data_IF_470323098553
#
_entry.id   IF_470323098553
#
_cell.length_a   1.000
_cell.length_b   1.000
_cell.length_c   1.000
_cell.angle_alpha   90.00
_cell.angle_beta   90.00
_cell.angle_gamma   90.00
#
_symmetry.space_group_name_H-M   'P 1'
#
loop_
_entity.id
_entity.type
_entity.pdbx_description
1 polymer ?
#
# COMPACT_ATOMS: atom_id res chain seq x y z
N UNK A 1 -13.64 -28.27 10.30
CA UNK A 1 -13.96 -28.24 8.94
C UNK A 1 -12.77 -27.52 8.01
N UNK A 2 -13.06 -28.60 6.31
CA UNK A 2 -11.82 -28.33 6.13
C UNK A 2 -12.03 -26.67 4.86
N UNK A 3 -10.47 -26.12 5.19
CA UNK A 3 -10.14 -24.94 4.73
C UNK A 3 -10.30 -25.81 3.00
N UNK A 4 -10.02 -26.32 2.84
CA UNK A 4 -10.15 -27.43 1.06
C UNK A 4 -11.71 -26.77 0.37
N UNK A 5 -12.59 -26.45 1.32
CA UNK A 5 -13.74 -26.54 0.91
C UNK A 5 -14.33 -24.73 0.34
N UNK A 6 -13.12 -24.24 0.83
CA UNK A 6 -13.40 -22.73 0.63
C UNK A 6 -12.87 -22.17 -0.67
N UNK A 7 -13.08 -20.51 -1.24
CA UNK A 7 -12.68 -20.19 -1.98
C UNK A 7 -12.49 -18.17 -1.53
N UNK A 8 -11.35 -17.98 -1.63
CA UNK A 8 -11.22 -16.58 -1.36
C UNK A 8 -10.76 -16.03 -2.32
N UNK A 9 -11.64 -14.79 -2.87
CA UNK A 9 -11.36 -14.12 -3.89
C UNK A 9 -11.38 -12.13 -3.59
N UNK A 10 -9.94 -12.00 -3.90
CA UNK A 10 -9.47 -10.53 -3.37
C UNK A 10 -9.52 -10.00 -4.56
N UNK A 11 -10.25 -8.52 -4.89
CA UNK A 11 -9.77 -7.76 -5.89
C UNK A 11 -8.86 -6.82 -5.96
N UNK A 12 -8.41 -6.14 -7.02
CA UNK A 12 -6.84 -6.02 -7.40
C UNK A 12 -7.01 -4.27 -6.56
N UNK A 13 -7.73 -3.64 -6.20
CA UNK A 13 -7.85 -2.43 -6.06
C UNK A 13 -7.65 -2.78 -3.80
N UNK A 14 -8.19 -3.83 -3.71
CA UNK A 14 -7.50 -4.36 -2.23
C UNK A 14 -6.18 -4.34 -1.98
N UNK A 15 -5.58 -4.73 -3.10
CA UNK A 15 -3.81 -5.05 -2.89
C UNK A 15 -3.28 -3.41 -3.38
N UNK A 16 -4.16 -2.62 -4.19
CA UNK A 16 -3.41 -1.77 -4.30
C UNK A 16 -4.13 -0.73 -3.05
N UNK A 17 -4.78 -0.80 -2.18
CA UNK A 17 -4.83 0.30 -0.86
C UNK A 17 -4.09 -0.13 0.04
N UNK A 18 -2.90 -0.87 -0.39
CA UNK A 18 -1.97 -1.36 1.27
C UNK A 18 -0.61 -0.18 0.51
N UNK A 19 -1.09 0.59 -0.70
CA UNK A 19 0.35 1.67 -0.71
C UNK A 19 -0.51 2.93 -0.63
N UNK A 20 -1.47 2.89 -0.44
CA UNK A 20 -2.91 4.18 0.49
C UNK A 20 -2.61 4.38 2.17
N UNK A 21 -2.90 3.33 2.85
CA UNK A 21 -3.07 3.08 4.22
C UNK A 21 -1.78 3.15 4.60
N UNK A 22 -1.73 3.75 6.00
CA UNK A 22 -0.80 3.66 7.35
C UNK A 22 -0.72 2.41 7.70
N UNK A 23 -1.23 1.69 8.10
CA UNK A 23 -1.34 0.58 8.74
C UNK A 23 -0.97 -0.87 7.81
N UNK A 24 -0.55 -0.51 6.58
CA UNK A 24 -0.11 -1.49 5.10
C UNK A 24 0.67 -2.70 6.18
N UNK A 25 1.42 -2.81 7.22
CA UNK A 25 1.95 -3.60 7.52
C UNK A 25 1.33 -5.32 8.45
N UNK A 26 0.40 -4.65 9.01
CA UNK A 26 -0.32 -5.75 9.70
C UNK A 26 -1.25 -6.46 8.92
N UNK A 27 -1.79 -5.86 8.19
CA UNK A 27 -2.51 -6.11 6.84
C UNK A 27 -1.98 -7.34 6.03
N UNK A 28 -1.01 -6.70 5.78
CA UNK A 28 0.16 -7.71 4.61
C UNK A 28 0.57 -8.95 5.76
N UNK A 29 0.85 -9.06 6.93
CA UNK A 29 0.86 -10.50 7.69
C UNK A 29 -0.05 -11.39 7.69
N UNK A 30 -1.06 -10.70 7.99
CA UNK A 30 -2.68 -11.03 8.01
C UNK A 30 -2.85 -12.47 6.69
N UNK A 31 -2.67 -11.01 5.55
CA UNK A 31 -3.18 -11.73 4.60
C UNK A 31 -1.98 -13.11 3.86
N UNK A 32 -0.37 -12.68 4.43
CA UNK A 32 0.26 -13.78 4.19
C UNK A 32 0.13 -15.12 4.75
N UNK A 33 -0.66 -15.16 5.73
CA UNK A 33 -1.05 -15.89 6.66
C UNK A 33 -1.98 -16.67 5.82
N UNK A 34 -2.67 -16.51 5.22
CA UNK A 34 -3.54 -16.82 4.47
C UNK A 34 -3.33 -17.61 3.04
N UNK A 35 -2.27 -17.15 2.56
CA UNK A 35 -1.58 -17.49 0.79
C UNK A 35 -2.57 -18.70 0.33
N UNK A 36 -2.22 -19.85 1.38
CA UNK A 36 -2.87 -21.05 0.64
C UNK A 36 -4.71 -21.17 0.55
N UNK A 37 -4.87 -20.12 0.77
CA UNK A 37 -6.31 -19.77 0.67
C UNK A 37 -6.89 -18.98 -0.08
N UNK A 38 -6.04 -17.95 -0.97
CA UNK A 38 -6.72 -16.85 -1.40
C UNK A 38 -6.01 -17.31 -3.16
N UNK A 39 -7.49 -17.11 -3.51
CA UNK A 39 -7.61 -17.40 -5.16
C UNK A 39 -6.98 -16.32 -5.93
N UNK A 40 -6.03 -16.30 -6.56
CA UNK A 40 -5.63 -14.85 -7.29
C UNK A 40 -5.62 -15.18 -8.92
N UNK A 41 -6.29 -14.12 -9.77
CA UNK A 41 -5.98 -14.93 -11.38
C UNK A 41 -4.63 -14.05 -11.87
N UNK A 42 -3.95 -14.43 -12.86
CA UNK A 42 -3.30 -13.51 -13.55
C UNK A 42 -3.34 -12.19 -14.20
N UNK A 43 -4.90 -12.13 -14.10
CA UNK A 43 -5.46 -10.51 -14.90
C UNK A 43 -5.32 -9.73 -13.47
N UNK A 44 -5.67 -9.95 -11.93
CA UNK A 44 -5.50 -9.75 -11.16
C UNK A 44 -3.98 -9.13 -10.71
N UNK A 45 -2.75 -9.82 -11.01
CA UNK A 45 -1.44 -9.64 -10.82
C UNK A 45 -1.26 -8.82 -11.92
N UNK A 46 -1.67 -9.04 -13.36
CA UNK A 46 -1.21 -7.93 -13.98
C UNK A 46 -2.03 -6.41 -14.03
N UNK A 47 -2.92 -6.20 -13.45
CA UNK A 47 -3.82 -4.89 -13.04
C UNK A 47 -2.72 -4.54 -12.05
N UNK A 48 -2.60 -5.23 -10.95
CA UNK A 48 -1.54 -4.99 -9.89
C UNK A 48 -0.38 -4.22 -10.55
N UNK A 49 0.24 -5.05 -11.14
CA UNK A 49 1.47 -4.37 -11.76
C UNK A 49 1.33 -3.00 -12.65
N UNK A 50 0.32 -3.00 -13.86
CA UNK A 50 0.23 -1.80 -14.55
C UNK A 50 -0.35 -0.72 -13.30
N UNK A 51 -0.96 -1.28 -12.31
CA UNK A 51 -1.30 0.36 -11.65
C UNK A 51 -0.36 0.30 -9.97
N UNK A 52 0.05 -0.37 -9.94
CA UNK A 52 1.08 -0.12 -8.42
C UNK A 52 2.16 1.38 -8.11
N UNK A 53 2.79 1.56 -9.19
CA UNK A 53 3.04 2.54 -9.09
C UNK A 53 2.55 3.97 -9.42
N UNK A 54 1.80 3.93 -10.16
CA UNK A 54 0.65 5.16 -10.48
C UNK A 54 0.42 5.48 -9.00
N UNK A 55 -0.61 4.25 -8.17
CA UNK A 55 -1.25 4.63 -7.22
C UNK A 55 -0.12 5.25 -5.69
N UNK A 56 1.13 3.99 -5.57
CA UNK A 56 2.42 4.61 -4.88
C UNK A 56 2.63 6.37 -4.64
N UNK A 57 2.61 6.50 -6.35
CA UNK A 57 3.00 7.64 -6.07
C UNK A 57 2.38 9.12 -6.06
N UNK A 58 0.64 8.94 -6.41
CA UNK A 58 -0.51 9.71 -5.97
C UNK A 58 -0.82 9.44 -4.53
N UNK A 59 -0.51 8.57 -3.87
CA UNK A 59 -0.29 8.45 -2.50
C UNK A 59 0.20 9.21 -1.50
N UNK A 60 1.86 9.20 -2.18
CA UNK A 60 2.64 9.88 -1.55
C UNK A 60 2.72 11.28 -2.02
N UNK A 61 2.64 12.01 -3.30
CA UNK A 61 2.07 13.18 -3.21
C UNK A 61 1.25 14.05 -2.32
N UNK A 62 -0.17 13.08 -2.05
CA UNK A 62 -0.99 13.37 -1.34
C UNK A 62 -0.63 13.46 0.22
N UNK A 63 0.33 12.87 0.16
CA UNK A 63 0.59 12.53 1.87
C UNK A 63 1.43 13.19 2.00
N UNK A 64 2.68 14.14 0.74
CA UNK A 64 3.86 15.19 0.96
C UNK A 64 2.82 16.13 0.76
N UNK A 65 1.70 16.69 0.32
CA UNK A 65 1.00 17.71 0.11
C UNK A 65 0.55 18.13 1.57
N UNK A 66 -0.46 17.16 2.05
CA UNK A 66 -0.84 17.27 3.46
C UNK A 66 0.52 17.73 4.59
N UNK A 67 1.39 17.07 4.65
CA UNK A 67 2.60 17.99 5.22
C UNK A 67 3.14 19.23 4.85
N UNK A 68 2.64 20.05 3.75
CA UNK A 68 3.24 20.95 3.32
C UNK A 68 1.68 22.12 3.75
N UNK A 69 0.83 21.67 3.65
CA UNK A 69 0.11 22.70 4.18
C UNK A 69 -0.17 23.04 5.74
N UNK A 70 0.92 22.73 6.37
CA UNK A 70 0.81 22.98 8.25
C UNK A 70 1.50 23.70 7.80
N UNK A 71 1.95 24.58 7.26
CA UNK A 71 2.31 26.14 6.96
C UNK A 71 2.40 26.86 7.94
N UNK A 72 3.48 27.25 8.62
CA UNK A 72 3.35 28.73 9.77
C UNK A 72 4.23 29.59 8.84
N UNK A 73 3.79 30.71 8.20
CA UNK A 73 4.23 31.93 7.78
C UNK A 73 4.49 32.69 8.55
N UNK A 74 5.78 33.20 8.50
CA UNK A 74 6.03 34.47 9.33
C UNK A 74 5.25 35.56 8.93
N UNK A 75 4.79 36.69 9.22
CA UNK A 75 4.01 37.55 8.50
C UNK A 75 5.58 38.63 8.27
N UNK A 76 5.26 39.32 7.12
CA UNK A 76 7.02 40.02 6.44
C UNK A 76 7.20 41.19 7.72
N UNK A 77 5.74 41.50 8.37
CA UNK A 77 5.78 42.75 9.27
C UNK A 77 6.56 42.61 10.75
N UNK A 78 6.44 41.07 10.96
CA UNK A 78 7.63 40.55 11.74
C UNK A 78 8.74 40.22 11.91
N UNK A 79 9.51 40.42 10.72
CA UNK A 79 10.91 40.86 9.82
C UNK A 79 11.36 41.83 9.99
N UNK A 80 11.31 42.74 10.91
CA UNK A 80 11.74 44.52 10.80
C UNK A 80 13.05 44.07 11.85
N UNK A 81 13.95 44.88 11.64
CA UNK A 81 15.54 45.02 11.68
C UNK A 81 15.73 45.58 13.53
N UNK A 82 14.22 46.31 13.98
CA UNK A 82 14.01 46.45 15.33
C UNK A 82 14.06 45.42 16.19
N UNK A 83 13.49 44.29 15.47
CA UNK A 83 13.19 42.61 16.34
C UNK A 83 13.83 42.06 15.99
N UNK A 84 15.02 41.75 15.29
CA UNK A 84 16.11 40.84 14.86
C UNK A 84 16.72 40.45 16.48
N UNK A 85 16.52 40.74 17.30
CA UNK A 85 17.51 40.76 18.48
C UNK A 85 16.50 39.76 19.18
N UNK A 86 15.22 39.46 19.08
CA UNK A 86 13.88 38.93 19.51
C UNK A 86 14.77 37.51 20.14
N UNK A 87 15.26 36.35 20.47
CA UNK A 87 15.59 35.22 20.46
C UNK A 87 14.26 34.11 20.13
N UNK A 88 12.76 34.74 19.90
CA UNK A 88 11.94 34.49 19.94
C UNK A 88 11.55 34.21 18.03
N UNK A 89 12.33 35.55 17.85
CA UNK A 89 12.22 35.40 15.79
C UNK A 89 13.27 34.21 15.29
N UNK A 90 14.29 34.44 15.94
CA UNK A 90 15.91 33.75 15.55
C UNK A 90 15.17 32.46 15.62
N UNK A 91 14.40 31.38 16.94
CA UNK A 91 13.89 30.25 16.71
C UNK A 91 12.95 29.74 15.96
N UNK A 92 12.34 30.89 15.43
CA UNK A 92 11.51 30.46 14.44
C UNK A 92 11.83 30.72 12.72
N UNK A 93 12.88 31.49 12.55
CA UNK A 93 13.72 30.91 11.29
C UNK A 93 14.06 29.67 11.25
N UNK A 94 15.01 29.37 12.67
CA UNK A 94 16.15 28.13 12.35
C UNK A 94 15.03 26.88 12.38
N UNK A 95 13.33 26.96 13.13
CA UNK A 95 12.44 25.92 12.53
C UNK A 95 12.14 25.92 11.25
N UNK A 96 12.14 27.14 10.29
CA UNK A 96 11.72 27.34 9.51
C UNK A 96 12.62 26.61 7.90
N UNK A 97 14.18 26.72 8.25
CA UNK A 97 15.57 26.35 7.85
C UNK A 97 15.01 24.42 8.57
N UNK A 98 15.12 24.24 9.21
CA UNK A 98 14.94 22.89 9.58
C UNK A 98 13.91 22.45 9.24
N UNK A 99 12.93 22.56 9.24
CA UNK A 99 11.54 22.19 8.50
C UNK A 99 12.25 22.09 6.87
N UNK A 100 12.25 23.40 6.23
CA UNK A 100 12.83 22.83 4.84
C UNK A 100 13.72 22.10 4.47
N UNK A 101 14.57 21.35 5.45
CA UNK A 101 15.65 20.61 5.39
C UNK A 101 15.46 18.76 5.64
N UNK A 102 14.04 18.99 6.68
CA UNK A 102 13.35 17.85 6.55
C UNK A 102 12.47 17.16 5.51
N UNK A 103 11.90 18.43 4.99
CA UNK A 103 10.76 18.44 3.48
C UNK A 103 11.71 18.02 2.60
N UNK A 104 13.16 17.97 2.02
CA UNK A 104 13.69 17.87 1.54
C UNK A 104 14.37 16.36 1.45
N UNK A 105 14.78 16.26 2.80
CA UNK A 105 15.21 15.06 3.11
C UNK A 105 14.19 13.91 2.96
N UNK A 106 12.62 14.14 2.91
CA UNK A 106 11.50 13.38 2.79
C UNK A 106 11.15 13.50 1.53
N UNK A 107 11.30 14.13 0.76
CA UNK A 107 10.79 14.03 -0.83
C UNK A 107 11.68 13.08 -1.58
N UNK A 108 13.48 13.50 -1.04
CA UNK A 108 14.47 11.92 -1.24
C UNK A 108 14.00 10.38 -0.94
N UNK A 109 13.25 10.24 0.25
CA UNK A 109 13.04 8.89 0.84
C UNK A 109 11.83 8.49 -0.52
N UNK A 110 10.63 9.79 -0.28
CA UNK A 110 9.74 8.80 -1.20
C UNK A 110 10.22 8.80 -2.36
N UNK A 111 11.10 9.53 -3.27
CA UNK A 111 11.96 9.15 -4.44
C UNK A 111 12.39 7.68 -4.29
N UNK A 112 13.20 7.24 -3.16
CA UNK A 112 13.84 6.02 -3.48
C UNK A 112 12.58 4.99 -3.23
N UNK A 113 11.65 5.42 -2.32
CA UNK A 113 11.06 4.15 -2.24
C UNK A 113 10.21 4.16 -3.06
N UNK A 114 9.86 5.36 -4.34
CA UNK A 114 9.24 5.07 -5.89
C UNK A 114 9.81 3.90 -6.85
N UNK A 115 11.33 4.11 -6.49
CA UNK A 115 12.31 3.38 -7.63
C UNK A 115 11.69 1.94 -7.58
N UNK A 116 12.13 1.75 -5.89
CA UNK A 116 11.93 0.19 -5.12
C UNK A 116 10.53 0.48 -5.73
N UNK A 117 9.96 0.81 -5.68
CA UNK A 117 8.50 -0.20 -6.51
C UNK A 117 8.26 -0.17 -7.75
N UNK A 118 9.11 0.65 -8.40
CA UNK A 118 9.29 0.47 -9.59
C UNK A 118 9.60 -0.84 -10.35
N UNK A 119 10.53 -1.11 -9.25
CA UNK A 119 11.22 -2.67 -9.57
C UNK A 119 11.01 -3.75 -8.49
N UNK A 120 9.72 -3.61 -7.95
CA UNK A 120 9.31 -4.55 -7.34
C UNK A 120 10.38 -5.01 -5.81
N UNK A 121 11.04 -3.77 -5.59
CA UNK A 121 12.11 -4.51 -4.69
C UNK A 121 11.24 -3.77 -3.19
N UNK A 122 10.25 -3.24 -3.31
CA UNK A 122 9.42 -2.51 -2.09
C UNK A 122 8.89 -4.07 -0.70
N UNK A 123 8.52 -3.47 0.61
CA UNK A 123 8.78 -4.25 1.28
C UNK A 123 6.71 -5.02 1.24
N UNK A 124 5.92 -4.17 0.45
CA UNK A 124 4.55 -4.61 -0.17
C UNK A 124 4.85 -5.44 -1.34
N UNK A 125 5.68 -5.03 -2.38
CA UNK A 125 5.89 -5.42 -3.87
C UNK A 125 6.37 -7.26 -3.21
N UNK A 126 7.30 -7.27 -2.06
CA UNK A 126 7.84 -8.49 -1.90
C UNK A 126 6.81 -9.19 -1.11
N UNK A 127 6.81 -8.84 -0.23
CA UNK A 127 5.56 -10.06 0.02
C UNK A 127 4.39 -10.47 -0.45
N UNK A 128 3.96 -9.31 -1.69
CA UNK A 128 2.82 -9.80 -1.99
C UNK A 128 3.37 -10.82 -3.27
N UNK A 129 4.82 -10.91 -3.34
CA UNK A 129 5.18 -11.95 -4.52
C UNK A 129 4.83 -13.56 -4.08
N UNK A 130 4.64 -13.51 -3.02
CA UNK A 130 4.13 -14.70 -1.87
C UNK A 130 2.54 -15.06 -2.79
N UNK A 131 2.07 -14.27 -3.05
CA UNK A 131 0.39 -14.09 -3.32
C UNK A 131 -0.13 -14.61 -4.90
N UNK A 132 1.11 -13.86 -5.37
CA UNK A 132 1.14 -13.90 -6.69
C UNK A 132 1.84 -14.72 -7.26
N UNK A 133 2.60 -15.43 -6.76
CA UNK A 133 3.11 -16.88 -7.08
C UNK A 133 2.18 -18.20 -7.41
N UNK A 134 0.63 -17.47 -6.98
CA UNK A 134 0.06 -18.24 -7.02
C UNK A 134 -1.36 -18.60 -8.07
N UNK A 135 -1.01 -17.37 -8.87
CA UNK A 135 -1.47 -16.47 -9.95
C UNK A 135 -2.37 -17.97 -10.72
N UNK A 136 -3.45 -18.06 -11.05
CA UNK A 136 -3.52 -18.65 -12.17
C UNK A 136 -3.74 -17.86 -13.36
N UNK A 137 -3.14 -18.69 -14.65
CA UNK A 137 -3.51 -18.27 -16.04
C UNK A 137 -4.75 -18.56 -16.50
N UNK A 138 -6.01 -17.46 -17.25
CA UNK A 138 -7.08 -18.15 -18.02
C UNK A 138 -6.43 -18.98 -18.89
N UNK A 139 -7.69 -20.53 -18.85
CA UNK A 139 -7.97 -21.13 -19.94
C UNK A 139 -8.28 -20.36 -21.33
N UNK A 140 -7.96 -21.19 -22.63
CA UNK A 140 -8.93 -20.41 -23.99
C UNK A 140 -10.56 -20.85 -23.71
N UNK A 141 -10.84 -21.63 -22.69
CA UNK A 141 -12.17 -21.80 -22.92
C UNK A 141 -12.98 -20.48 -21.74
N UNK A 142 -12.54 -20.71 -20.68
CA UNK A 142 -12.26 -19.49 -19.94
C UNK A 142 -12.59 -17.62 -20.60
N UNK A 143 -11.69 -17.65 -21.43
CA UNK A 143 -11.37 -16.73 -22.27
C UNK A 143 -12.50 -16.12 -23.04
N UNK A 144 -12.85 -17.52 -23.32
CA UNK A 144 -13.83 -17.38 -24.58
C UNK A 144 -15.41 -17.06 -23.88
N UNK A 145 -15.71 -17.70 -22.46
CA UNK A 145 -17.12 -17.59 -21.54
C UNK A 145 -17.05 -15.76 -21.61
N UNK A 146 -15.63 -15.07 -21.50
CA UNK A 146 -15.34 -13.96 -20.87
C UNK A 146 -15.99 -12.82 -21.99
N UNK A 147 -15.25 -13.39 -22.68
CA UNK A 147 -15.66 -12.71 -24.53
C UNK A 147 -17.35 -12.58 -24.97
N UNK A 148 -18.09 -14.01 -24.47
CA UNK A 148 -19.42 -14.42 -24.81
C UNK A 148 -20.15 -13.29 -23.97
N UNK A 149 -19.55 -13.28 -22.20
CA UNK A 149 -20.44 -12.68 -21.80
C UNK A 149 -19.96 -10.78 -21.64
N UNK A 150 -19.48 -10.60 -22.43
CA UNK A 150 -18.99 -8.92 -22.64
C UNK A 150 -19.82 -8.83 -24.14
N UNK A 151 -20.35 -9.60 -25.35
CA UNK A 151 -21.29 -9.47 -26.11
C UNK A 151 -22.26 -9.40 -25.91
N UNK A 152 -22.97 -10.25 -24.57
CA UNK A 152 -24.20 -10.12 -23.99
C UNK A 152 -24.84 -9.24 -23.11
N UNK A 153 -23.59 -8.18 -22.66
CA UNK A 153 -24.01 -7.70 -21.27
C UNK A 153 -24.06 -7.99 -19.97
N UNK A 154 -23.54 -9.25 -19.99
CA UNK A 154 -24.09 -10.05 -18.54
C UNK A 154 -22.77 -9.28 -17.73
N UNK A 155 -22.94 -9.25 -16.34
CA UNK A 155 -22.37 -8.83 -15.16
C UNK A 155 -21.26 -9.88 -14.83
N UNK A 156 -19.65 -10.03 -13.79
CA UNK A 156 -19.65 -8.41 -13.66
C UNK A 156 -19.03 -7.47 -14.35
N UNK A 157 -18.66 -6.36 -13.81
CA UNK A 157 -17.94 -5.32 -14.38
C UNK A 157 -18.54 -4.12 -15.08
N UNK A 158 -17.89 -2.72 -15.20
CA UNK A 158 -18.70 -1.76 -16.25
C UNK A 158 -18.83 -1.89 -17.46
N UNK A 159 -19.65 -1.20 -17.62
CA UNK A 159 -20.22 -1.08 -19.28
C UNK A 159 -18.95 -0.83 -20.26
N UNK A 160 -17.86 0.23 -19.87
CA UNK A 160 -16.95 0.46 -21.02
C UNK A 160 -15.72 -0.42 -21.28
N UNK A 161 -15.52 -1.24 -20.33
CA UNK A 161 -14.30 -2.17 -19.94
C UNK A 161 -14.61 -3.41 -19.20
N UNK A 162 -15.03 -4.32 -18.74
CA UNK A 162 -15.96 -5.35 -18.04
C UNK A 162 -14.79 -6.74 -18.49
N UNK A 163 -14.05 -6.89 -19.03
CA UNK A 163 -13.79 -7.70 -20.02
C UNK A 163 -12.78 -8.32 -18.74
N UNK A 164 -11.94 -7.31 -17.46
CA UNK A 164 -11.33 -8.30 -16.75
C UNK A 164 -12.04 -8.80 -15.68
N UNK A 165 -13.13 -8.32 -15.22
CA UNK A 165 -13.88 -8.61 -14.53
C UNK A 165 -14.91 -9.98 -14.66
N UNK A 166 -15.06 -9.99 -15.75
CA UNK A 166 -15.86 -11.35 -16.20
C UNK A 166 -15.32 -12.45 -16.71
N UNK A 167 -13.71 -12.11 -16.77
CA UNK A 167 -12.85 -12.99 -17.11
C UNK A 167 -12.31 -14.19 -15.66
N UNK A 168 -12.02 -13.05 -14.55
CA UNK A 168 -11.93 -13.22 -13.03
C UNK A 168 -13.41 -14.27 -12.79
N UNK A 169 -14.52 -13.66 -13.14
CA UNK A 169 -15.59 -14.54 -12.31
C UNK A 169 -15.54 -15.85 -13.56
N UNK A 170 -15.28 -15.97 -14.53
CA UNK A 170 -15.59 -17.26 -15.22
C UNK A 170 -14.47 -18.43 -14.52
N UNK A 171 -13.17 -17.69 -14.05
CA UNK A 171 -12.03 -18.45 -13.67
C UNK A 171 -12.91 -18.82 -12.15
N UNK A 172 -13.49 -17.69 -11.48
CA UNK A 172 -14.51 -18.15 -10.00
C UNK A 172 -14.96 -19.13 -9.64
N UNK A 173 -15.56 -18.87 -11.43
CA UNK A 173 -16.84 -20.19 -11.45
C UNK A 173 -16.20 -21.58 -12.08
N UNK A 174 -14.89 -21.60 -12.30
CA UNK A 174 -14.19 -23.07 -12.66
C UNK A 174 -13.79 -23.40 -11.25
N UNK A 175 -12.72 -22.72 -10.48
CA UNK A 175 -11.99 -23.04 -9.11
C UNK A 175 -13.08 -22.87 -8.08
N UNK A 176 -14.36 -22.70 -8.18
CA UNK A 176 -15.64 -23.22 -7.26
C UNK A 176 -15.70 -24.07 -7.27
N UNK A 177 -15.68 -25.07 -8.23
CA UNK A 177 -16.37 -26.56 -8.61
C UNK A 177 -15.94 -26.91 -7.31
N UNK A 178 -17.05 -28.16 -6.25
CA UNK A 178 -16.74 -28.65 -5.24
C UNK A 178 -16.49 -28.09 -4.17
N UNK A 179 -16.51 -26.55 -4.04
CA UNK A 179 -16.39 -26.26 -2.99
C UNK A 179 -18.00 -25.70 -2.50
N UNK A 180 -17.78 -24.95 -0.94
CA UNK A 180 -19.16 -24.35 -0.23
C UNK A 180 -19.49 -23.25 -0.30
N UNK A 181 -17.97 -22.54 -0.04
CA UNK A 181 -17.98 -21.45 0.48
C UNK A 181 -17.16 -20.57 -0.31
N UNK A 182 -17.47 -19.13 -0.66
CA UNK A 182 -16.84 -18.34 -1.47
C UNK A 182 -17.25 -16.72 -0.67
N UNK A 183 -15.94 -16.33 -0.41
CA UNK A 183 -15.56 -15.02 -0.41
C UNK A 183 -14.78 -14.33 -0.87
N UNK A 184 -15.71 -12.96 -1.17
CA UNK A 184 -15.48 -12.26 -2.64
C UNK A 184 -15.08 -10.36 -1.51
N UNK A 185 -13.72 -10.13 -1.99
CA UNK A 185 -13.28 -9.05 -1.13
C UNK A 185 -13.35 -7.87 -2.23
N UNK A 186 -14.25 -6.94 -1.99
CA UNK A 186 -13.94 -6.37 -3.16
C UNK A 186 -14.90 -4.49 -3.00
N UNK A 187 -14.06 -3.66 -2.98
CA UNK A 187 -15.25 -2.60 -3.21
C UNK A 187 -15.84 -2.06 -4.10
N UNK A 188 -15.44 -2.65 -5.50
CA UNK A 188 -16.74 -2.16 -6.11
C UNK A 188 -17.76 -2.82 -5.98
N UNK A 189 -18.77 -2.14 -6.85
CA UNK A 189 -20.12 -2.63 -6.91
C UNK A 189 -20.27 -3.50 -7.80
N UNK A 190 -19.52 -4.51 -8.79
CA UNK A 190 -19.69 -5.21 -9.97
C UNK A 190 -19.82 -6.42 -9.58
N UNK A 191 -20.35 -6.82 -8.21
CA UNK A 191 -20.34 -8.47 -7.96
C UNK A 191 -21.42 -8.47 -7.26
N UNK A 192 -21.89 -7.22 -6.59
CA UNK A 192 -22.79 -7.01 -5.45
C UNK A 192 -23.75 -5.79 -5.35
N UNK A 193 -25.03 -5.49 -4.66
CA UNK A 193 -25.79 -4.80 -4.64
C UNK A 193 -25.83 -4.71 -3.20
N UNK A 194 -25.16 -3.66 -2.53
CA UNK A 194 -25.25 -3.17 -1.29
C UNK A 194 -27.23 -2.78 -0.82
N UNK A 195 -27.69 -2.76 0.47
CA UNK A 195 -28.76 -2.79 1.12
C UNK A 195 -28.43 -2.39 2.44
N UNK A 196 -28.72 -1.32 2.99
CA UNK A 196 -28.30 -1.08 4.29
C UNK A 196 -26.96 -1.50 4.63
N UNK A 197 -26.60 -2.19 5.38
CA UNK A 197 -25.18 -2.44 6.02
C UNK A 197 -25.22 -4.23 5.41
N UNK A 198 -25.57 -4.61 4.58
CA UNK A 198 -25.37 -5.74 3.76
C UNK A 198 -25.21 -6.12 2.34
N UNK A 199 -24.52 -6.64 2.16
CA UNK A 199 -24.10 -7.00 0.42
C UNK A 199 -24.76 -7.99 0.39
N UNK A 200 -25.35 -8.13 -1.21
CA UNK A 200 -26.24 -9.41 -1.54
C UNK A 200 -25.56 -8.87 -3.20
N UNK A 201 -24.79 -10.35 -3.69
CA UNK A 201 -24.78 -11.11 -4.93
C UNK A 201 -25.33 -10.66 -5.95
N UNK A 202 -25.42 -9.63 -6.97
CA UNK A 202 -25.75 -9.79 -7.87
C UNK A 202 -26.71 -11.20 -8.51
N UNK A 203 -27.67 -11.20 -8.60
CA UNK A 203 -28.60 -12.17 -9.15
C UNK A 203 -28.30 -13.14 -10.04
N UNK A 204 -27.98 -12.46 -10.82
CA UNK A 204 -27.17 -13.47 -12.53
C UNK A 204 -26.27 -14.13 -11.94
N UNK A 205 -25.17 -13.60 -10.77
CA UNK A 205 -23.68 -14.78 -10.30
C UNK A 205 -24.35 -15.63 -9.36
N UNK A 206 -25.31 -15.09 -8.54
CA UNK A 206 -25.87 -16.23 -7.96
C UNK A 206 -26.37 -17.31 -8.35
N UNK A 207 -27.41 -16.93 -9.79
CA UNK A 207 -27.82 -18.63 -10.40
C UNK A 207 -26.58 -18.90 -11.10
N UNK A 208 -25.75 -18.39 -11.63
CA UNK A 208 -24.46 -19.54 -12.08
C UNK A 208 -23.70 -19.90 -11.08
N UNK A 209 -23.47 -19.46 -9.94
CA UNK A 209 -22.66 -20.37 -8.76
C UNK A 209 -23.78 -21.35 -8.43
N UNK A 210 -25.20 -20.91 -8.51
CA UNK A 210 -26.21 -22.56 -8.13
C UNK A 210 -25.97 -23.36 -9.13
N UNK A 211 -25.69 -23.48 -10.63
CA UNK A 211 -25.76 -24.29 -11.26
C UNK A 211 -24.21 -24.76 -11.15
N UNK A 212 -23.48 -24.07 -11.03
CA UNK A 212 -22.00 -24.68 -10.46
C UNK A 212 -21.79 -25.93 -9.05
N UNK A 213 -22.08 -24.99 -7.73
CA UNK A 213 -22.79 -25.87 -6.39
C UNK A 213 -23.99 -25.04 -6.13
N UNK A 214 -25.11 -26.39 -6.19
CA UNK A 214 -26.12 -26.06 -5.46
C UNK A 214 -26.67 -25.36 -4.41
N UNK A 215 -25.78 -25.91 -3.12
CA UNK A 215 -25.77 -25.46 -2.02
C UNK A 215 -24.42 -25.29 -1.56
N UNK A 216 -24.39 -23.75 -1.50
CA UNK A 216 -23.06 -22.54 -1.22
C UNK A 216 -23.39 -21.26 -0.46
N UNK A 217 -22.72 -21.36 0.14
CA UNK A 217 -22.46 -19.91 0.50
C UNK A 217 -21.73 -18.47 0.13
N UNK A 218 -22.48 -17.29 0.39
CA UNK A 218 -21.17 -16.25 -0.43
C UNK A 218 -20.74 -15.31 0.91
N UNK A 219 -19.59 -14.98 1.06
CA UNK A 219 -19.67 -14.04 1.67
C UNK A 219 -19.45 -12.60 1.43
N UNK A 220 -19.64 -11.41 1.03
CA UNK A 220 -18.96 -10.33 0.73
C UNK A 220 -18.52 -8.92 1.45
N UNK A 221 -17.34 -8.83 1.15
CA UNK A 221 -16.86 -7.45 2.02
C UNK A 221 -16.01 -6.36 1.04
N UNK A 222 -16.34 -5.26 1.65
CA UNK A 222 -15.36 -4.23 0.99
C UNK A 222 -14.14 -3.80 1.84
N UNK A 223 -14.04 -4.34 3.32
CA UNK A 223 -13.31 -4.13 3.90
C UNK A 223 -11.76 -5.67 4.01
N UNK A 224 -10.91 -5.19 3.47
CA UNK A 224 -9.87 -6.44 3.42
C UNK A 224 -9.53 -7.10 4.91
N UNK A 225 -9.89 -6.47 5.60
CA UNK A 225 -9.64 -6.79 7.51
C UNK A 225 -10.64 -7.62 7.94
N UNK A 226 -11.74 -7.38 7.33
CA UNK A 226 -13.01 -8.05 7.57
C UNK A 226 -12.97 -8.85 7.33
N UNK A 227 -12.55 -9.37 6.11
CA UNK A 227 -13.27 -10.72 5.05
C UNK A 227 -12.35 -11.54 5.75
N UNK A 228 -11.09 -11.11 5.85
CA UNK A 228 -10.08 -11.84 6.45
C UNK A 228 -10.41 -12.69 8.00
N UNK A 229 -10.64 -12.08 8.57
CA UNK A 229 -11.16 -12.40 9.94
C UNK A 229 -12.26 -12.93 10.02
N UNK A 230 -13.58 -12.61 9.15
CA UNK A 230 -15.03 -13.71 8.76
C UNK A 230 -14.40 -15.16 8.93
N UNK A 231 -13.27 -14.71 7.34
CA UNK A 231 -12.76 -16.07 6.73
C UNK A 231 -12.60 -17.03 7.80
N UNK A 232 -11.19 -16.49 8.94
CA UNK A 232 -10.71 -17.04 9.67
C UNK A 232 -11.40 -18.21 10.73
N UNK A 233 -12.28 -16.97 11.18
CA UNK A 233 -13.22 -17.11 12.57
C UNK A 233 -14.54 -18.11 11.72
N UNK A 234 -14.99 -18.61 10.88
CA UNK A 234 -15.60 -19.41 10.07
C UNK A 234 -15.25 -20.65 9.86
N UNK A 235 -14.12 -20.50 9.28
CA UNK A 235 -13.30 -22.19 9.13
C UNK A 235 -12.03 -22.70 10.18
N UNK A 236 -12.07 -22.06 11.09
CA UNK A 236 -10.86 -21.98 11.86
C UNK A 236 -9.52 -22.19 11.21
N UNK A 237 -9.33 -21.99 10.29
CA UNK A 237 -7.50 -21.67 9.80
C UNK A 237 -6.84 -21.44 10.94
N UNK A 238 -5.87 -21.47 10.83
CA UNK A 238 -4.65 -20.55 11.67
C UNK A 238 -4.18 -19.46 11.46
N UNK A 239 -4.21 -18.82 12.36
CA UNK A 239 -4.37 -17.26 12.43
C UNK A 239 -3.50 -17.28 13.51
N UNK A 240 -2.24 -16.38 13.62
CA UNK A 240 -1.23 -16.43 14.93
C UNK A 240 -1.20 -14.95 14.73
N UNK A 241 -1.80 -13.80 13.56
CA UNK A 241 -1.47 -12.74 13.94
C UNK A 241 -2.59 -12.39 13.83
N UNK A 242 -3.03 -11.77 14.74
CA UNK A 242 -4.35 -10.93 14.93
C UNK A 242 -4.32 -9.89 15.27
N UNK A 243 -5.86 -8.83 14.63
CA UNK A 243 -5.28 -7.71 14.93
C UNK A 243 -6.52 -7.20 16.20
N UNK A 244 -5.96 -6.20 16.69
CA UNK A 244 -7.08 -5.77 17.83
C UNK A 244 -8.09 -5.89 17.10
N UNK A 245 -9.17 -5.39 18.02
CA UNK A 245 -10.79 -4.58 17.60
C UNK A 245 -10.43 -3.12 16.98
N UNK A 246 -9.51 -2.55 17.94
CA UNK A 246 -9.22 -0.89 17.85
C UNK A 246 -7.96 -1.07 16.47
N UNK A 247 -7.28 -1.58 16.24
CA UNK A 247 -6.38 -1.44 15.14
C UNK A 247 -7.72 -1.75 13.99
N UNK A 248 -8.78 -2.87 14.39
CA UNK A 248 -9.03 -3.23 13.32
C UNK A 248 -10.31 -2.22 12.48
N UNK A 249 -10.84 -1.48 13.68
CA UNK A 249 -11.65 -0.25 13.28
C UNK A 249 -10.81 0.53 12.74
N UNK A 250 -9.78 0.91 13.02
CA UNK A 250 -8.44 2.31 12.76
C UNK A 250 -8.40 1.58 10.95
N UNK A 251 -7.95 0.53 11.33
CA UNK A 251 -7.50 0.42 9.73
C UNK A 251 -9.05 0.24 8.77
N UNK A 252 -10.23 -0.12 9.26
CA UNK A 252 -11.70 0.17 8.46
C UNK A 252 -11.44 1.43 8.11
N UNK A 253 -11.30 2.39 9.11
CA UNK A 253 -11.42 3.72 8.55
C UNK A 253 -10.88 4.61 7.72
N UNK A 254 -9.69 4.08 7.54
CA UNK A 254 -8.76 4.39 6.52
C UNK A 254 -9.14 3.72 5.43
N UNK A 255 -9.34 2.42 5.54
CA UNK A 255 -10.19 1.57 3.99
C UNK A 255 -10.80 2.94 3.42
N UNK A 256 -12.03 2.83 3.88
CA UNK A 256 -13.41 3.54 3.86
C UNK A 256 -13.41 4.95 3.47
N UNK A 257 -12.01 5.48 4.07
CA UNK A 257 -11.75 6.71 3.68
C UNK A 257 -11.26 7.00 2.16
N UNK A 258 -10.91 5.70 1.75
CA UNK A 258 -9.82 6.02 0.10
C UNK A 258 -10.58 6.33 -0.92
N UNK A 259 -10.41 7.21 -1.71
CA UNK A 259 -11.46 7.06 -2.78
C UNK A 259 -11.40 5.76 -3.57
N UNK A 260 -12.49 5.61 -4.34
CA UNK A 260 -12.14 4.36 -5.43
C UNK A 260 -11.15 4.88 -6.59
N UNK A 261 -10.91 3.84 -6.92
CA UNK A 261 -9.32 4.24 -8.03
C UNK A 261 -9.65 4.33 -9.46
N UNK A 262 -10.61 3.64 -9.88
CA UNK A 262 -11.57 3.80 -10.80
C UNK A 262 -11.93 4.98 -11.37
N UNK A 263 -12.59 5.98 -10.51
CA UNK A 263 -12.93 7.10 -10.72
C UNK A 263 -11.41 8.19 -10.74
N UNK A 264 -10.61 7.81 -10.55
CA UNK A 264 -8.99 8.21 -10.47
C UNK A 264 -8.44 7.48 -12.15
N UNK A 265 -8.37 6.38 -12.18
CA UNK A 265 -8.10 6.12 -13.87
C UNK A 265 -8.61 6.83 -15.26
N UNK A 266 -10.03 6.92 -14.70
CA UNK A 266 -10.54 7.73 -16.27
C UNK A 266 -9.60 8.86 -16.56
N UNK A 267 -9.38 9.92 -15.14
CA UNK A 267 -8.99 11.47 -15.35
C UNK A 267 -7.38 10.99 -15.19
N UNK A 268 -6.52 9.94 -14.66
CA UNK A 268 -5.18 9.40 -14.90
C UNK A 268 -5.18 9.00 -16.22
N UNK A 269 -5.96 8.61 -17.25
CA UNK A 269 -5.45 8.34 -18.67
C UNK A 269 -5.38 9.71 -19.80
N UNK A 270 -6.16 10.58 -18.94
CA UNK A 270 -5.96 11.62 -19.48
C UNK A 270 -4.53 12.56 -18.97
N UNK A 271 -4.40 12.05 -17.81
CA UNK A 271 -3.15 12.88 -16.97
C UNK A 271 -1.43 12.27 -17.79
N UNK A 272 -1.58 10.71 -17.23
CA UNK A 272 -0.39 9.83 -18.13
C UNK A 272 -0.27 10.30 -19.69
N UNK A 273 -1.37 10.61 -20.70
CA UNK A 273 -1.21 10.95 -21.93
C UNK A 273 -0.07 12.09 -21.98
N UNK A 274 0.12 12.91 -21.07
CA UNK A 274 0.68 14.08 -21.20
C UNK A 274 1.55 13.84 -20.20
N UNK A 275 2.25 12.57 -19.64
CA UNK A 275 3.68 12.76 -18.82
C UNK A 275 4.63 11.74 -19.57
N UNK A 276 5.28 12.25 -20.23
CA UNK A 276 6.63 12.07 -21.00
C UNK A 276 7.38 10.91 -19.97
N UNK A 277 7.57 9.77 -19.84
CA UNK A 277 7.47 9.02 -18.85
C UNK A 277 9.35 8.52 -19.26
N UNK A 278 9.80 8.99 -20.53
CA UNK A 278 11.05 8.26 -20.54
C UNK A 278 11.95 10.37 -20.12
N UNK A 279 11.19 11.50 -19.97
CA UNK A 279 11.76 12.35 -19.34
C UNK A 279 11.07 11.99 -17.88
N UNK A 280 10.90 11.20 -17.29
CA UNK A 280 10.43 10.69 -15.60
C UNK A 280 11.58 10.01 -15.72
N UNK A 281 12.25 9.15 -16.46
CA UNK A 281 13.18 8.13 -16.31
C UNK A 281 14.72 8.96 -16.42
N UNK A 282 14.72 9.92 -17.70
CA UNK A 282 15.67 10.55 -17.48
C UNK A 282 16.24 11.43 -16.54
N UNK A 283 15.30 11.73 -15.93
CA UNK A 283 14.96 12.70 -14.70
C UNK A 283 16.05 11.86 -13.39
N UNK A 284 15.37 10.69 -13.05
CA UNK A 284 15.67 9.81 -12.33
C UNK A 284 17.03 9.40 -12.51
N UNK A 285 17.35 8.95 -14.00
CA UNK A 285 18.94 8.33 -13.62
C UNK A 285 19.69 9.53 -13.57
N UNK A 286 19.49 11.06 -14.34
CA UNK A 286 20.45 12.04 -13.99
C UNK A 286 20.73 12.69 -12.58
N UNK A 287 19.34 12.36 -11.19
CA UNK A 287 19.75 12.41 -10.08
C UNK A 287 20.07 11.38 -9.52
N UNK A 288 20.41 10.47 -9.99
CA UNK A 288 21.10 8.95 -9.55
C UNK A 288 22.73 9.21 -9.74
N UNK A 289 23.32 9.66 -10.67
CA UNK A 289 24.61 9.63 -11.19
C UNK A 289 24.98 11.15 -10.13
N UNK A 290 24.13 11.71 -10.27
CA UNK A 290 24.14 13.11 -9.16
C UNK A 290 24.63 12.55 -7.96
N UNK A 291 23.74 12.08 -6.76
CA UNK A 291 23.92 11.41 -5.62
C UNK A 291 25.12 10.92 -5.89
N UNK A 292 25.36 10.00 -6.15
CA UNK A 292 26.29 9.44 -6.68
C UNK A 292 27.65 9.71 -6.66
N UNK A 293 27.35 11.27 -7.57
CA UNK A 293 29.12 11.81 -7.42
C UNK A 293 29.02 13.05 -6.22
N UNK A 294 27.83 13.23 -5.38
CA UNK A 294 27.86 14.00 -4.38
C UNK A 294 29.07 12.84 -3.17
N UNK A 295 27.85 11.70 -3.12
CA UNK A 295 28.64 10.60 -2.10
C UNK A 295 30.20 10.21 -2.37
N UNK A 296 30.47 10.12 -3.40
CA UNK A 296 31.79 10.11 -3.62
C UNK A 296 33.20 11.42 -3.06
N UNK A 297 32.23 12.35 -3.16
CA UNK A 297 33.23 13.19 -2.79
C UNK A 297 32.92 13.66 -0.92
N UNK A 298 32.36 12.78 -0.01
CA UNK A 298 31.81 12.91 1.31
C UNK A 298 33.15 12.20 2.42
N UNK A 299 34.18 12.61 2.74
CA UNK A 299 34.80 12.27 3.84
C UNK A 299 34.08 11.18 4.77
N UNK A 300 33.33 10.41 4.74
CA UNK A 300 32.77 9.36 5.87
C UNK A 300 33.77 9.21 7.39
N UNK A 301 35.34 9.79 6.64
CA UNK A 301 36.05 9.22 8.38
C UNK A 301 35.98 10.99 8.61
N UNK A 302 35.87 12.04 8.42
CA UNK A 302 35.45 13.13 8.82
C UNK A 302 34.37 13.46 9.79
N UNK A 303 33.38 12.68 8.95
CA UNK A 303 31.97 12.68 9.41
C UNK A 303 31.88 11.90 10.64
N UNK A 304 32.45 10.39 10.74
CA UNK A 304 32.84 10.29 12.17
C UNK A 304 33.68 10.60 13.02
N UNK A 305 34.52 11.16 13.18
CA UNK A 305 35.15 12.06 13.58
C UNK A 305 34.22 13.18 14.74
N UNK A 306 33.40 14.13 13.56
CA UNK A 306 32.43 14.83 14.02
C UNK A 306 31.66 14.13 14.84
N UNK A 307 30.56 13.01 14.59
CA UNK A 307 29.87 12.66 15.24
C UNK A 307 30.18 12.16 16.83
N UNK A 308 31.55 11.35 16.69
CA UNK A 308 31.99 11.02 17.94
C UNK A 308 32.42 12.48 18.92
N UNK A 309 33.03 13.51 18.44
CA UNK A 309 33.05 14.52 18.92
C UNK A 309 31.81 15.10 19.86
N UNK A 310 30.89 14.77 19.27
CA UNK A 310 29.69 14.99 19.55
C UNK A 310 29.11 14.94 20.82
N UNK A 311 29.16 13.47 20.40
CA UNK A 311 28.88 12.18 21.47
C UNK A 311 29.26 12.69 22.59
N UNK A 312 31.03 12.62 22.64
CA UNK A 312 31.77 12.69 23.72
C UNK A 312 31.53 13.68 24.37
N UNK A 313 30.77 14.99 23.86
CA UNK A 313 30.85 16.68 24.28
C UNK A 313 29.26 16.01 24.91
N UNK A 314 27.91 15.78 24.38
CA UNK A 314 26.63 14.97 24.79
C UNK A 314 27.33 14.36 26.32
N UNK A 315 27.85 13.45 26.32
CA UNK A 315 28.44 12.80 27.41
C UNK A 315 28.76 13.68 28.52
N UNK A 316 30.14 14.25 28.38
CA UNK A 316 30.40 15.78 29.20
C UNK A 316 29.35 16.62 29.73
N UNK A 317 27.92 16.92 28.71
CA UNK A 317 26.95 17.47 29.23
C UNK A 317 26.02 17.05 30.31
N UNK A 318 25.79 15.61 30.44
CA UNK A 318 25.11 14.79 30.79
C UNK A 318 25.60 14.63 32.01
N UNK A 319 27.10 14.28 32.13
CA UNK A 319 28.08 14.32 33.60
C UNK A 319 27.99 15.56 34.78
N UNK A 320 28.16 17.04 33.50
CA UNK A 320 27.60 17.87 34.34
C UNK A 320 26.54 18.44 35.18
N UNK A 321 25.20 17.54 34.25
CA UNK A 321 23.63 17.68 34.63
C UNK A 321 23.20 16.77 36.25
N UNK A 322 24.32 15.82 36.60
CA UNK A 322 24.09 15.39 37.79
C UNK A 322 23.73 14.12 37.58
N UNK A 323 22.69 13.74 36.68
CA UNK A 323 22.21 12.32 35.62
C UNK A 323 22.81 10.81 35.54
N UNK A 324 22.56 10.18 36.35
CA UNK A 324 22.93 8.94 36.66
C UNK A 324 23.46 8.53 34.81
N UNK A 325 24.89 8.31 34.69
CA UNK A 325 24.80 8.10 33.55
C UNK A 325 25.62 5.84 32.99
N UNK A 326 24.77 5.76 32.49
CA UNK A 326 24.78 4.30 32.41
C UNK A 326 26.12 3.56 31.78
N UNK A 327 26.57 3.01 32.90
CA UNK A 327 28.32 2.53 33.24
C UNK A 327 28.59 1.74 31.74
N UNK A 328 29.37 2.09 31.04
CA UNK A 328 29.88 1.22 29.65
C UNK A 328 31.34 0.95 30.03
N UNK A 329 31.90 -0.04 31.26
CA UNK A 329 32.28 -1.13 30.87
C UNK A 329 32.61 -1.62 29.55
N UNK A 330 33.83 -1.01 28.61
CA UNK A 330 34.66 -1.71 28.04
C UNK A 330 34.32 -2.87 27.17
N UNK A 331 33.98 -2.87 26.16
CA UNK A 331 34.28 -4.07 24.88
C UNK A 331 35.71 -3.43 23.80
N UNK A 332 37.11 -3.44 25.30
CA UNK A 332 38.39 -3.61 24.15
C UNK A 332 38.59 -5.48 24.70
N UNK A 333 38.83 -5.90 23.66
CA UNK A 333 39.41 -7.62 23.83
C UNK A 333 38.04 -8.16 23.35
N UNK A 334 38.25 -9.27 22.22
CA UNK A 334 39.42 -9.99 21.91
C UNK A 334 39.39 -10.41 20.36
N UNK A 335 40.12 -9.74 19.69
CA UNK A 335 41.18 -10.06 18.80
C UNK A 335 42.01 -11.34 18.82
N UNK A 336 41.69 -12.43 18.56
CA UNK A 336 42.53 -13.92 18.61
C UNK A 336 41.92 -14.82 17.50
#
# INVERSE_FOLDING_TARGET
>A
MSANDSLVFIDTNKYLDLYRINRDKKLLELLLEQVDHIFVTQQIFDEFKRNKLSVAAESFKEKSKALRLTNFNLPDHLSSQSIDQDHTLQQLQSLGQDRKKLLNQFDSLLLKIIEQISRSEDDISKALSHIFANAVAPSSEELQRARNRRELGNPPGKKTDPLGDQLTWEEILTHFKGKKRLWIISRDSDYDAAYGNQSFLNCFLYDELCRVTPEHEVYIFEDLSKGLQHFVKTTGVRAEKQLTPEETQEIEKEERSLPSLYRQSEVMGRVLANIDLDALNRAVEKQGEMARRMLANIDFDALNRLAERQRKENLRMIARLGLDVPDLATEEGEKE
#
